data_IF_151905126254
#
_entry.id   IF_151905126254
#
_cell.length_a   1.000
_cell.length_b   1.000
_cell.length_c   1.000
_cell.angle_alpha   90.00
_cell.angle_beta   90.00
_cell.angle_gamma   90.00
#
_symmetry.space_group_name_H-M   'P 1'
#
loop_
_entity.id
_entity.type
_entity.pdbx_description
1 polymer ?
#
# COMPACT_ATOMS: atom_id res chain seq x y z
N UNK A 1 -11.91 -5.69 -7.02
CA UNK A 1 -11.32 -6.18 -5.93
C UNK A 1 -12.06 -7.15 -5.56
N UNK A 2 -11.89 -8.49 -5.62
CA UNK A 2 -12.42 -9.33 -5.05
C UNK A 2 -11.88 -9.64 -3.07
N UNK A 3 -12.94 -9.92 -2.35
CA UNK A 3 -12.63 -9.23 -0.75
C UNK A 3 -11.73 -10.09 -0.74
N UNK A 4 -11.62 -11.21 -0.64
CA UNK A 4 -10.54 -12.36 -0.27
C UNK A 4 -9.03 -11.67 -0.83
N UNK A 5 -9.30 -11.30 -1.91
CA UNK A 5 -7.52 -10.74 -2.03
C UNK A 5 -7.34 -9.84 -1.88
N UNK A 6 -8.92 -8.60 -1.34
CA UNK A 6 -7.89 -7.52 -0.58
C UNK A 6 -7.86 -7.80 1.06
N UNK A 7 -7.89 -8.64 1.54
CA UNK A 7 -7.80 -9.02 2.49
C UNK A 7 -6.78 -9.77 2.99
N UNK A 8 -6.39 -10.55 2.08
CA UNK A 8 -4.99 -11.17 1.40
C UNK A 8 -3.75 -10.39 1.55
N UNK A 9 -4.03 -9.39 0.67
CA UNK A 9 -2.84 -8.46 1.02
C UNK A 9 -3.12 -7.10 1.80
N UNK A 10 -3.69 -6.95 2.76
CA UNK A 10 -4.07 -6.57 3.93
C UNK A 10 -3.48 -7.23 4.74
N UNK A 11 -3.29 -8.13 4.60
CA UNK A 11 -1.93 -9.09 5.46
C UNK A 11 -0.41 -8.71 5.14
N UNK A 12 0.22 -8.39 4.24
CA UNK A 12 1.00 -7.75 3.76
C UNK A 12 1.16 -6.43 4.39
N UNK A 13 0.31 -5.37 3.82
CA UNK A 13 -0.03 -4.27 4.15
C UNK A 13 -1.25 -3.67 3.92
N UNK A 14 -1.82 -2.79 4.57
CA UNK A 14 -2.93 -1.94 4.15
C UNK A 14 -2.39 -1.16 2.92
N UNK A 15 -1.34 -0.40 2.82
CA UNK A 15 -0.65 0.00 1.51
C UNK A 15 -0.76 -0.54 0.23
N UNK A 16 -0.49 -2.16 0.54
CA UNK A 16 -0.06 -3.15 -0.67
C UNK A 16 -1.26 -3.34 -0.88
N UNK A 17 -2.89 -3.59 -0.56
CA UNK A 17 -3.46 -3.62 -0.72
C UNK A 17 -4.30 -2.09 -1.86
N UNK A 18 -3.97 -0.94 -0.90
CA UNK A 18 -4.54 -0.13 -2.11
C UNK A 18 -3.41 0.50 -3.16
N UNK A 19 -2.13 -0.06 -2.89
CA UNK A 19 -1.21 0.42 -4.24
C UNK A 19 -1.92 -0.65 -5.31
N UNK A 20 -1.52 -1.79 -5.09
CA UNK A 20 -2.77 -2.86 -6.25
C UNK A 20 -3.73 -2.76 -6.95
N UNK A 21 -4.40 -2.02 -5.68
CA UNK A 21 -6.11 -1.58 -6.11
C UNK A 21 -5.62 -0.60 -7.20
N UNK A 22 -4.82 0.79 -6.86
CA UNK A 22 -4.97 1.91 -7.75
C UNK A 22 -3.83 1.36 -9.17
N UNK A 23 -3.04 0.54 -9.26
CA UNK A 23 -2.64 0.29 -10.33
C UNK A 23 -3.73 -1.17 -11.30
N UNK A 24 -4.41 -1.52 -10.66
CA UNK A 24 -5.35 -2.45 -11.42
C UNK A 24 -6.66 -1.55 -12.12
N UNK A 25 -6.37 -0.69 -11.23
CA UNK A 25 -8.07 0.45 -11.83
C UNK A 25 -7.43 1.67 -12.79
N UNK A 26 -6.28 1.52 -12.94
CA UNK A 26 -5.53 2.43 -13.81
C UNK A 26 -5.23 1.78 -14.86
N UNK A 27 -4.96 0.52 -15.16
CA UNK A 27 -4.21 -0.29 -16.22
C UNK A 27 -6.10 -0.59 -16.35
N UNK A 28 -7.04 -0.44 -16.00
CA UNK A 28 -8.50 -0.88 -16.52
C UNK A 28 -9.72 0.22 -17.32
N UNK A 29 -8.46 1.50 -17.08
CA UNK A 29 -9.16 2.49 -17.43
C UNK A 29 -8.22 3.16 -18.57
N UNK A 30 -6.96 2.14 -19.18
CA UNK A 30 -5.79 2.30 -20.24
C UNK A 30 -4.70 3.41 -19.62
N UNK A 31 -4.92 4.12 -18.21
CA UNK A 31 -4.12 5.01 -17.83
C UNK A 31 -2.74 4.76 -17.80
N UNK A 32 -2.28 3.67 -17.93
CA UNK A 32 -0.77 3.27 -17.11
C UNK A 32 -0.84 1.92 -18.30
N UNK A 33 0.74 1.49 -19.01
CA UNK A 33 1.07 0.61 -19.34
C UNK A 33 1.09 -0.57 -18.42
N UNK A 34 0.31 -1.77 -19.45
CA UNK A 34 0.36 -3.32 -18.90
C UNK A 34 1.10 -4.17 -18.91
N UNK A 35 2.68 -3.90 -20.15
CA UNK A 35 4.00 -4.45 -20.78
C UNK A 35 5.07 -4.12 -19.89
N UNK A 36 4.88 -2.53 -19.29
CA UNK A 36 5.99 -2.45 -18.20
C UNK A 36 5.95 -2.47 -16.97
N UNK A 37 6.63 -2.28 -16.23
CA UNK A 37 7.17 -1.81 -14.62
C UNK A 37 6.32 -0.66 -14.56
N UNK A 38 6.00 -0.64 -13.40
CA UNK A 38 5.16 1.03 -12.68
C UNK A 38 5.43 0.47 -11.55
N UNK A 39 5.44 2.05 -10.68
CA UNK A 39 5.33 2.17 -9.02
C UNK A 39 4.13 2.39 -9.03
N UNK A 40 3.61 1.49 -7.88
CA UNK A 40 1.81 1.98 -7.20
C UNK A 40 2.71 2.38 -5.60
N UNK A 41 1.85 3.59 -5.54
CA UNK A 41 2.16 4.20 -4.10
C UNK A 41 1.14 3.78 -3.10
N UNK A 42 0.68 3.19 -1.90
CA UNK A 42 -0.40 2.96 -1.40
C UNK A 42 0.05 3.68 0.60
N UNK A 43 -1.33 3.65 0.94
CA UNK A 43 -0.90 4.36 2.30
C UNK A 43 -1.70 3.64 3.86
N UNK A 44 -1.42 3.46 4.59
CA UNK A 44 -2.53 3.10 5.72
C UNK A 44 -3.42 4.29 6.27
N UNK A 45 -4.56 4.36 5.82
CA UNK A 45 -5.56 5.02 6.29
C UNK A 45 -5.40 6.87 5.98
N UNK A 46 -4.26 7.38 5.98
CA UNK A 46 -3.86 8.49 5.66
C UNK A 46 -2.30 8.53 5.07
N UNK A 47 -1.74 9.31 3.86
CA UNK A 47 -0.86 9.61 3.77
C UNK A 47 -0.12 8.03 2.95
N UNK A 48 1.35 8.03 2.84
CA UNK A 48 1.92 6.87 2.43
C UNK A 48 2.72 6.17 2.86
N UNK A 49 3.00 5.09 3.32
CA UNK A 49 3.80 4.38 3.77
C UNK A 49 4.25 2.92 3.29
N UNK A 50 3.84 2.75 1.90
CA UNK A 50 4.17 1.62 1.07
C UNK A 50 3.93 1.84 -0.59
N UNK A 51 5.61 1.48 -1.18
CA UNK A 51 5.67 1.47 -2.41
C UNK A 51 5.84 0.28 -3.01
N UNK A 52 5.50 0.00 -4.20
CA UNK A 52 5.73 -1.49 -4.90
C UNK A 52 6.17 -1.55 -6.60
N UNK A 53 6.91 -2.11 -6.95
CA UNK A 53 7.55 -2.04 -8.22
C UNK A 53 6.37 -3.41 -8.56
N UNK A 54 5.58 -3.26 -9.87
CA UNK A 54 4.69 -3.97 -10.35
C UNK A 54 4.84 -4.00 -11.51
N UNK A 55 4.19 -5.03 -12.75
CA UNK A 55 3.70 -5.00 -13.81
C UNK A 55 2.02 -5.06 -13.37
N UNK A 56 1.38 -4.22 -13.95
CA UNK A 56 -0.32 -4.18 -13.91
C UNK A 56 -0.38 -5.22 -15.09
N UNK A 57 -2.15 -5.64 -14.22
CA UNK A 57 -2.78 -6.09 -14.90
C UNK A 57 -4.29 -5.69 -15.13
N UNK A 58 -5.16 -5.92 -16.18
CA UNK A 58 -6.62 -5.55 -16.14
C UNK A 58 -7.11 -6.48 -14.89
N UNK A 59 -8.23 -6.27 -14.61
CA UNK A 59 -9.28 -6.95 -13.25
C UNK A 59 -9.51 -8.31 -13.72
N UNK A 60 -10.06 -8.43 -15.05
CA UNK A 60 -10.12 -9.76 -15.55
C UNK A 60 -8.85 -10.57 -15.95
N UNK A 61 -7.85 -10.25 -15.83
CA UNK A 61 -6.22 -10.82 -15.53
C UNK A 61 -5.79 -10.70 -14.73
N UNK A 62 -6.34 -9.95 -13.10
CA UNK A 62 -5.35 -9.97 -12.48
C UNK A 62 -4.43 -10.81 -12.00
N UNK A 63 -4.38 -12.22 -12.04
CA UNK A 63 -3.61 -13.14 -11.89
C UNK A 63 -2.07 -13.10 -12.51
N UNK A 64 -2.46 -12.14 -13.90
CA UNK A 64 -1.33 -11.70 -14.61
C UNK A 64 -0.46 -10.28 -14.35
N UNK A 65 -1.42 -9.78 -12.88
CA UNK A 65 0.20 -9.17 -12.36
C UNK A 65 0.81 -9.62 -11.48
N UNK A 66 1.93 -8.67 -11.74
CA UNK A 66 2.93 -9.34 -10.99
C UNK A 66 4.41 -8.50 -10.16
N UNK A 67 3.97 -8.50 -8.98
CA UNK A 67 4.87 -7.78 -7.72
C UNK A 67 6.25 -8.41 -8.14
N UNK A 68 7.12 -7.00 -8.27
CA UNK A 68 8.48 -7.31 -8.55
C UNK A 68 9.46 -6.87 -7.84
N UNK A 69 9.41 -6.10 -6.40
CA UNK A 69 9.85 -5.45 -5.38
C UNK A 69 8.66 -4.29 -4.56
N UNK A 70 9.41 -4.62 -3.18
CA UNK A 70 9.02 -3.39 -2.12
C UNK A 70 10.07 -2.36 -2.23
N UNK A 71 9.40 -1.49 -2.52
CA UNK A 71 10.36 0.10 -2.10
C UNK A 71 10.14 -0.02 -0.33
N UNK A 72 9.10 0.04 -0.06
CA UNK A 72 9.43 0.21 1.12
C UNK A 72 8.10 -0.62 1.72
N UNK A 73 7.88 -0.55 2.92
CA UNK A 73 6.86 -1.77 3.81
C UNK A 73 6.72 -0.97 5.29
N UNK A 74 5.75 -0.61 5.97
CA UNK A 74 5.75 -0.58 7.47
C UNK A 74 6.16 -1.61 8.07
N UNK A 75 7.15 -1.40 8.70
CA UNK A 75 7.63 -2.96 9.69
C UNK A 75 6.00 -3.05 10.61
N UNK A 76 5.53 -2.27 11.29
CA UNK A 76 4.40 -2.63 12.45
C UNK A 76 3.55 -2.37 11.74
N UNK A 77 2.24 -3.08 11.91
CA UNK A 77 1.00 -2.88 11.44
C UNK A 77 -0.12 -2.13 12.41
N UNK A 78 -0.89 -1.33 12.24
CA UNK A 78 -1.53 -0.40 12.79
C UNK A 78 -2.67 -1.53 13.45
N UNK A 79 -3.06 -2.48 12.88
CA UNK A 79 -4.53 -3.35 13.06
C UNK A 79 -3.63 -4.34 14.62
N UNK A 80 -2.34 -4.24 14.65
CA UNK A 80 -2.02 -5.16 15.72
C UNK A 80 -0.65 -4.36 16.70
N UNK A 81 -1.04 -3.70 16.90
CA UNK A 81 -0.40 -2.50 17.70
C UNK A 81 -1.69 -2.57 18.87
N UNK A 82 -1.09 -3.50 19.92
CA UNK A 82 -1.53 -3.34 21.41
C UNK A 82 -1.30 -2.07 22.26
N UNK A 83 -2.33 -1.17 22.86
CA UNK A 83 -2.19 -0.29 23.44
C UNK A 83 -1.02 0.45 23.98
N UNK A 84 -0.13 -0.71 24.43
CA UNK A 84 1.48 -0.78 25.14
C UNK A 84 2.39 -0.18 23.59
N UNK A 85 2.06 -1.10 22.74
CA UNK A 85 3.27 -0.83 21.65
C UNK A 85 2.73 0.57 20.85
N UNK A 86 1.86 1.10 21.23
CA UNK A 86 2.05 3.05 20.63
C UNK A 86 2.60 3.51 21.61
N UNK A 87 2.90 3.20 23.18
CA UNK A 87 3.90 3.86 23.93
C UNK A 87 5.61 3.46 23.68
N UNK A 88 5.75 2.92 22.91
CA UNK A 88 7.31 2.41 22.24
C UNK A 88 7.96 4.03 21.78
N UNK A 89 8.92 4.44 22.18
CA UNK A 89 10.06 5.20 21.80
C UNK A 89 10.23 5.67 20.21
N UNK A 90 9.94 4.01 19.50
CA UNK A 90 10.34 3.71 18.37
C UNK A 90 8.74 4.81 17.64
N UNK A 91 7.61 4.05 17.76
CA UNK A 91 6.45 4.29 17.26
C UNK A 91 5.78 5.91 17.40
N UNK A 92 6.19 6.24 18.65
CA UNK A 92 6.31 7.89 19.12
C UNK A 92 7.17 8.82 18.35
N UNK A 93 8.37 8.36 18.37
CA UNK A 93 9.00 9.04 17.59
C UNK A 93 8.22 9.35 15.38
N UNK A 94 7.86 8.35 15.10
CA UNK A 94 8.01 8.11 14.03
C UNK A 94 5.88 9.64 13.67
N UNK A 95 5.72 9.35 14.86
CA UNK A 95 4.69 10.15 14.81
C UNK A 95 4.67 11.84 14.83
N UNK A 96 5.93 12.00 15.70
CA UNK A 96 5.99 13.54 15.90
C UNK A 96 7.30 14.02 14.08
N UNK A 97 7.69 13.18 13.85
CA UNK A 97 8.08 13.19 12.56
C UNK A 97 7.24 12.89 11.19
N UNK A 98 5.68 12.91 11.31
CA UNK A 98 4.80 12.74 10.74
C UNK A 98 4.89 14.76 9.95
N UNK A 99 4.68 14.65 8.79
CA UNK A 99 4.40 16.36 8.25
C UNK A 99 3.25 16.78 9.26
N UNK A 100 3.67 17.64 10.15
CA UNK A 100 2.78 18.32 11.46
C UNK A 100 1.55 18.75 10.17
N UNK A 101 0.08 18.61 10.37
CA UNK A 101 -1.10 19.18 9.84
C UNK A 101 -0.86 21.05 10.29
N UNK A 102 -0.16 21.82 9.75
CA UNK A 102 -0.31 23.32 10.18
C UNK A 102 -1.68 22.88 9.00
N UNK A 103 -2.39 23.67 10.03
CA UNK A 103 -4.28 23.75 9.11
C UNK A 103 -4.20 25.27 8.55
N UNK A 104 -4.63 24.88 7.68
CA UNK A 104 -5.27 25.97 6.24
C UNK A 104 -6.30 25.34 5.88
#
# INVERSE_FOLDING_TARGET
MLEIVAETLRRISRGTKTGVEAAVMAANAGLIPIDEDVVAVGGTGRGADTAIVLRPAEMNHFFDLKVREFICLPQVRTAELEPKDLSSPEVSSERKNAPGRGGR
#
